data_IF_433712104578
#
_entry.id   IF_433712104578
#
_cell.length_a   1.000
_cell.length_b   1.000
_cell.length_c   1.000
_cell.angle_alpha   90.00
_cell.angle_beta   90.00
_cell.angle_gamma   90.00
#
_symmetry.space_group_name_H-M   'P 1'
#
loop_
_entity.id
_entity.type
_entity.pdbx_description
1 polymer ?
#
# COMPACT_ATOMS: atom_id res chain seq x y z
N UNK A 1 9.92 -32.06 41.92
CA UNK A 1 8.34 -32.06 41.56
C UNK A 1 8.91 -30.61 40.85
N UNK A 2 8.12 -30.89 39.38
CA UNK A 2 7.34 -30.90 38.43
C UNK A 2 5.79 -29.81 38.97
N UNK A 3 5.72 -28.81 37.91
CA UNK A 3 4.91 -28.05 37.98
C UNK A 3 4.78 -26.80 38.14
N UNK A 4 4.51 -25.98 37.19
CA UNK A 4 3.88 -24.71 37.11
C UNK A 4 4.74 -23.62 36.72
N UNK A 5 4.96 -23.16 35.49
CA UNK A 5 4.97 -21.83 34.68
C UNK A 5 5.25 -21.63 33.44
N UNK A 6 3.94 -22.81 32.44
CA UNK A 6 3.58 -22.34 31.39
C UNK A 6 2.21 -21.35 31.45
N UNK A 7 2.38 -20.54 30.68
CA UNK A 7 1.31 -19.01 30.47
C UNK A 7 2.26 -18.12 30.66
N UNK A 8 2.64 -17.58 30.39
CA UNK A 8 2.91 -16.00 29.93
C UNK A 8 3.72 -15.09 28.65
N UNK A 9 3.62 -16.13 27.76
CA UNK A 9 4.37 -15.93 25.95
C UNK A 9 3.46 -15.37 25.30
N UNK A 10 2.22 -15.35 25.04
CA UNK A 10 0.95 -14.81 24.41
C UNK A 10 0.18 -13.56 24.52
N UNK A 11 0.23 -12.89 25.36
CA UNK A 11 0.10 -11.87 25.58
C UNK A 11 0.59 -10.50 24.92
N UNK A 12 1.84 -10.13 24.91
CA UNK A 12 2.28 -9.11 24.38
C UNK A 12 1.99 -8.62 23.06
N UNK A 13 1.82 -9.38 21.98
CA UNK A 13 1.93 -9.28 20.50
C UNK A 13 0.46 -8.97 20.13
N UNK A 14 -0.65 -9.06 20.92
CA UNK A 14 -2.45 -8.59 20.89
C UNK A 14 -2.53 -7.20 21.24
N UNK A 15 -1.47 -6.78 22.09
CA UNK A 15 -1.61 -5.28 22.25
C UNK A 15 -1.28 -4.30 21.31
N UNK A 16 -0.07 -4.50 19.84
CA UNK A 16 0.05 -3.50 19.72
C UNK A 16 -1.09 -3.29 18.38
N UNK A 17 -1.61 -4.24 17.65
CA UNK A 17 -2.98 -4.01 17.00
C UNK A 17 -4.31 -4.03 17.66
N UNK A 18 -4.30 -4.55 18.31
CA UNK A 18 -5.30 -3.67 19.86
C UNK A 18 -5.63 -2.07 19.99
N UNK A 19 -4.09 -1.72 20.32
CA UNK A 19 -4.18 -0.47 20.05
C UNK A 19 -4.14 0.27 19.14
N UNK A 20 -4.23 0.35 17.82
CA UNK A 20 -4.70 0.54 16.79
C UNK A 20 -6.25 0.46 16.50
N UNK A 21 -6.80 -0.78 16.86
CA UNK A 21 -8.18 -0.76 16.92
C UNK A 21 -9.19 -0.42 17.82
N UNK A 22 -8.71 0.01 19.37
CA UNK A 22 -8.94 0.73 20.11
C UNK A 22 -8.41 2.04 19.91
N UNK A 23 -7.70 3.03 19.32
CA UNK A 23 -7.78 4.25 19.47
C UNK A 23 -8.57 4.70 18.43
N UNK A 24 -8.95 4.05 16.92
CA UNK A 24 -10.31 4.03 16.14
C UNK A 24 -11.57 4.44 16.49
N UNK A 25 -11.61 2.79 17.54
CA UNK A 25 -12.78 2.64 18.17
C UNK A 25 -13.24 3.36 19.25
N UNK A 26 -12.31 4.52 19.77
CA UNK A 26 -12.77 5.07 21.17
C UNK A 26 -13.12 6.70 20.33
N UNK A 27 -12.16 6.92 19.49
CA UNK A 27 -13.10 8.11 18.17
C UNK A 27 -14.10 7.95 17.75
N UNK A 28 -14.38 6.70 17.16
CA UNK A 28 -16.29 6.70 16.94
C UNK A 28 -16.72 6.56 18.15
N UNK A 29 -16.64 6.11 19.13
CA UNK A 29 -17.99 5.91 20.41
C UNK A 29 -17.97 7.52 21.10
N UNK A 30 -17.22 8.53 21.08
CA UNK A 30 -17.20 9.92 21.50
C UNK A 30 -18.06 10.54 20.96
N UNK A 31 -18.37 10.13 19.29
CA UNK A 31 -18.95 10.74 18.41
C UNK A 31 -21.03 10.09 18.65
N UNK A 32 -20.91 8.57 18.92
CA UNK A 32 -22.11 8.59 19.24
C UNK A 32 -23.07 8.84 20.25
N UNK A 33 -22.21 9.10 21.50
CA UNK A 33 -22.95 9.97 22.64
C UNK A 33 -22.84 11.64 22.32
N UNK A 34 -22.68 12.05 21.46
CA UNK A 34 -23.41 13.33 21.04
C UNK A 34 -24.36 13.46 19.95
N UNK A 35 -24.68 12.43 19.36
CA UNK A 35 -25.47 12.11 18.78
C UNK A 35 -27.17 11.16 18.95
N UNK A 36 -26.73 11.21 20.44
CA UNK A 36 -27.97 10.45 21.04
C UNK A 36 -29.05 11.53 21.80
N UNK A 37 -28.76 12.94 21.31
CA UNK A 37 -29.80 14.24 22.75
C UNK A 37 -30.41 14.54 21.13
N UNK A 38 -30.95 14.41 19.84
CA UNK A 38 -32.20 15.18 19.12
C UNK A 38 -32.52 13.88 18.56
N UNK A 39 -33.68 13.56 18.49
CA UNK A 39 -35.03 13.27 18.22
C UNK A 39 -35.62 11.92 18.04
N UNK A 40 -36.65 12.19 19.16
CA UNK A 40 -38.07 11.58 19.09
C UNK A 40 -38.79 12.11 17.79
N UNK A 41 -38.95 10.70 16.74
CA UNK A 41 -40.29 10.52 16.37
C UNK A 41 -40.69 9.22 15.65
N UNK A 42 -41.73 8.53 16.22
CA UNK A 42 -41.57 7.39 15.91
C UNK A 42 -42.60 6.84 13.94
N UNK A 43 -42.10 6.39 13.75
CA UNK A 43 -42.98 5.39 12.50
C UNK A 43 -42.20 4.28 12.21
N UNK A 44 -42.93 3.28 12.15
CA UNK A 44 -42.75 1.43 12.33
C UNK A 44 -42.53 1.11 10.93
N UNK A 45 -41.29 0.92 10.89
CA UNK A 45 -40.43 -0.05 9.78
C UNK A 45 -40.84 -1.73 9.49
N UNK A 46 -41.32 -1.94 7.96
CA UNK A 46 -41.67 -3.79 8.10
C UNK A 46 -40.21 -3.86 7.22
N UNK A 47 -40.07 -5.14 7.69
CA UNK A 47 -38.64 -6.05 7.73
C UNK A 47 -38.31 -6.29 5.90
N UNK A 48 -38.64 -5.29 5.05
CA UNK A 48 -38.59 -6.04 4.03
C UNK A 48 -37.54 -5.09 2.86
N UNK A 49 -37.20 -3.89 3.37
CA UNK A 49 -36.27 -2.92 2.70
C UNK A 49 -34.99 -2.36 3.71
N UNK A 50 -34.11 -2.96 3.80
CA UNK A 50 -32.67 -2.78 3.99
C UNK A 50 -31.67 -2.79 2.53
N UNK A 51 -32.44 -1.86 1.39
CA UNK A 51 -31.11 -0.91 0.68
C UNK A 51 -30.53 0.04 1.23
N UNK A 52 -28.88 -0.52 1.28
CA UNK A 52 -27.84 0.30 1.72
C UNK A 52 -28.42 2.01 1.14
N UNK A 53 -28.58 2.87 2.13
CA UNK A 53 -28.47 4.05 2.04
C UNK A 53 -26.55 4.69 1.75
N UNK A 54 -26.39 4.91 1.07
CA UNK A 54 -24.89 5.45 0.47
C UNK A 54 -24.61 5.83 -0.47
N UNK A 55 -25.16 7.43 -1.14
CA UNK A 55 -25.27 7.42 -2.29
C UNK A 55 -23.51 7.54 -3.04
N UNK A 56 -23.62 6.72 -3.24
CA UNK A 56 -21.83 6.86 -4.33
C UNK A 56 -22.22 7.80 -5.63
N UNK A 57 -21.77 9.09 -5.40
CA UNK A 57 -21.83 9.54 -6.65
C UNK A 57 -20.75 9.32 -7.81
N UNK A 58 -20.57 8.43 -7.22
CA UNK A 58 -20.10 7.35 -8.83
C UNK A 58 -20.60 6.28 -8.76
N UNK A 59 -21.12 5.95 -10.13
CA UNK A 59 -22.28 4.76 -10.44
C UNK A 59 -22.21 3.69 -9.08
N UNK A 60 -23.32 3.64 -8.81
CA UNK A 60 -23.50 1.72 -8.16
C UNK A 60 -22.78 0.72 -9.23
N UNK A 61 -22.16 -0.15 -8.39
CA UNK A 61 -21.82 -1.56 -8.94
C UNK A 61 -21.87 -1.52 -10.44
N UNK A 62 -21.50 -1.80 -11.32
CA UNK A 62 -21.65 -2.16 -12.08
C UNK A 62 -22.52 -3.35 -12.73
N UNK A 63 -23.43 -3.50 -13.64
CA UNK A 63 -23.90 -5.01 -14.22
C UNK A 63 -22.80 -5.70 -14.46
N UNK A 64 -22.94 -7.00 -14.36
CA UNK A 64 -22.05 -7.99 -15.14
C UNK A 64 -22.06 -8.24 -16.59
N UNK A 65 -21.01 -8.71 -17.01
CA UNK A 65 -19.96 -9.48 -16.70
C UNK A 65 -18.71 -7.81 -16.35
N UNK A 66 -17.85 -7.90 -15.48
CA UNK A 66 -17.01 -7.01 -15.19
C UNK A 66 -15.51 -7.81 -16.07
N UNK A 67 -14.72 -6.52 -16.48
CA UNK A 67 -13.66 -7.84 -17.04
C UNK A 67 -12.26 -8.24 -15.58
N UNK A 68 -11.98 -9.25 -16.23
CA UNK A 68 -10.94 -9.81 -15.18
C UNK A 68 -9.77 -9.12 -14.96
N UNK A 69 -9.37 -8.98 -13.63
CA UNK A 69 -7.81 -8.46 -13.24
C UNK A 69 -7.19 -8.90 -14.23
N UNK A 70 -6.23 -7.62 -14.82
CA UNK A 70 -5.00 -8.02 -15.65
C UNK A 70 -3.95 -7.84 -14.89
N UNK A 71 -3.04 -8.77 -14.63
CA UNK A 71 -1.72 -8.58 -14.16
C UNK A 71 -1.06 -6.78 -15.04
N UNK A 72 -0.03 -6.44 -14.11
CA UNK A 72 0.70 -5.66 -14.62
C UNK A 72 1.94 -6.43 -15.91
N UNK A 73 2.10 -5.24 -16.30
CA UNK A 73 3.24 -5.79 -17.49
C UNK A 73 4.26 -6.38 -16.41
N UNK A 74 4.96 -7.06 -16.54
CA UNK A 74 6.01 -7.54 -15.86
C UNK A 74 7.63 -7.66 -16.25
N UNK A 75 8.24 -7.51 -15.93
CA UNK A 75 9.65 -7.91 -16.18
C UNK A 75 10.36 -8.81 -15.16
N UNK A 76 11.11 -9.97 -15.59
CA UNK A 76 12.00 -10.67 -14.64
C UNK A 76 13.44 -10.23 -14.61
N UNK A 77 13.35 -10.87 -13.88
CA UNK A 77 15.73 -11.15 -13.42
C UNK A 77 15.59 -12.61 -14.68
N UNK A 78 16.83 -12.34 -15.71
CA UNK A 78 17.08 -13.32 -16.11
C UNK A 78 18.82 -13.54 -15.95
N UNK A 79 19.65 -14.37 -15.41
CA UNK A 79 20.72 -14.48 -15.34
C UNK A 79 21.41 -13.79 -13.87
N UNK A 80 20.71 -13.12 -13.01
CA UNK A 80 21.20 -12.81 -11.90
C UNK A 80 20.73 -10.95 -12.27
N UNK A 81 20.40 -10.92 -13.49
CA UNK A 81 19.96 -9.38 -13.73
C UNK A 81 18.58 -8.82 -13.61
N UNK A 82 17.90 -8.14 -13.50
CA UNK A 82 16.76 -7.69 -13.67
C UNK A 82 16.67 -6.51 -14.62
N UNK A 83 16.52 -6.57 -16.30
CA UNK A 83 16.48 -5.39 -17.06
C UNK A 83 15.07 -4.41 -17.55
N UNK A 84 15.12 -3.60 -17.25
CA UNK A 84 14.04 -3.05 -17.78
C UNK A 84 14.27 -1.60 -18.22
N UNK A 85 13.28 -1.12 -19.38
CA UNK A 85 13.20 0.36 -19.66
C UNK A 85 11.93 1.00 -19.46
N UNK A 86 11.73 1.93 -19.25
CA UNK A 86 10.60 2.69 -19.04
C UNK A 86 10.88 4.34 -19.12
N UNK A 87 10.03 4.60 -20.43
CA UNK A 87 10.40 6.02 -21.09
C UNK A 87 8.86 6.67 -20.63
N UNK A 88 9.13 7.83 -19.92
CA UNK A 88 8.06 8.59 -18.94
C UNK A 88 7.65 9.26 -20.59
N UNK A 89 6.72 9.49 -21.08
CA UNK A 89 6.26 10.56 -21.93
C UNK A 89 4.75 10.99 -21.68
N UNK A 90 4.15 11.87 -22.05
CA UNK A 90 3.11 12.66 -21.87
C UNK A 90 2.02 12.03 -23.66
N UNK A 91 1.19 11.46 -22.82
CA UNK A 91 0.36 10.63 -24.57
C UNK A 91 -1.25 10.20 -23.66
N UNK A 92 -1.78 9.99 -24.15
CA UNK A 92 -3.24 9.59 -24.37
C UNK A 92 -3.15 8.10 -24.11
N UNK A 93 -3.57 7.69 -22.82
CA UNK A 93 -3.95 6.23 -22.51
C UNK A 93 -5.34 6.20 -21.66
N UNK A 94 -5.60 4.79 -21.58
CA UNK A 94 -6.65 4.37 -20.94
C UNK A 94 -6.50 4.20 -19.01
N UNK A 95 -7.33 4.80 -18.09
CA UNK A 95 -6.90 4.20 -17.20
C UNK A 95 -8.58 3.81 -16.22
N UNK A 96 -8.84 2.86 -16.44
CA UNK A 96 -9.91 2.49 -15.86
C UNK A 96 -11.08 2.92 -16.98
N UNK A 97 -12.10 3.48 -16.77
CA UNK A 97 -13.27 3.84 -17.41
C UNK A 97 -13.00 5.27 -18.21
N UNK A 98 -12.21 5.87 -18.28
CA UNK A 98 -11.37 7.09 -18.29
C UNK A 98 -10.25 7.13 -19.76
N UNK A 99 -10.16 8.16 -20.51
CA UNK A 99 -8.83 8.18 -21.03
C UNK A 99 -8.34 9.96 -20.55
N UNK A 100 -7.31 9.65 -20.22
CA UNK A 100 -6.14 10.26 -19.54
C UNK A 100 -5.22 10.85 -20.31
N UNK A 101 -4.82 12.27 -20.73
CA UNK A 101 -3.96 12.78 -21.61
C UNK A 101 -2.68 13.02 -19.89
N UNK A 102 -1.50 12.02 -20.00
CA UNK A 102 -1.11 12.11 -18.95
C UNK A 102 0.70 11.71 -19.40
N UNK A 103 1.75 12.00 -18.26
CA UNK A 103 3.13 11.22 -18.52
C UNK A 103 3.39 10.59 -17.71
N UNK A 104 3.19 9.09 -18.30
CA UNK A 104 3.25 7.86 -17.95
C UNK A 104 4.62 7.07 -18.54
N UNK A 105 4.40 5.52 -18.10
CA UNK A 105 5.48 4.91 -18.59
C UNK A 105 5.11 3.73 -19.70
N UNK A 106 5.69 3.87 -20.84
CA UNK A 106 5.71 3.03 -22.05
C UNK A 106 4.27 3.05 -22.76
N UNK A 107 3.59 4.28 -22.95
CA UNK A 107 1.65 4.04 -23.21
C UNK A 107 1.22 3.12 -22.50
N UNK A 108 1.44 2.92 -20.95
CA UNK A 108 0.42 2.19 -19.78
C UNK A 108 0.47 3.34 -18.90
N UNK A 109 -0.84 3.23 -18.06
CA UNK A 109 -0.97 4.63 -17.29
C UNK A 109 0.56 4.10 -15.68
N UNK A 110 0.33 2.93 -15.14
CA UNK A 110 1.49 2.60 -14.62
C UNK A 110 2.88 1.54 -15.64
N UNK A 111 3.29 1.65 -14.66
CA UNK A 111 5.05 0.85 -15.07
C UNK A 111 4.67 -0.29 -14.60
N UNK A 112 6.03 -1.04 -15.46
CA UNK A 112 5.68 -2.61 -15.34
C UNK A 112 5.92 -2.77 -13.55
N UNK A 113 6.10 -4.05 -13.04
CA UNK A 113 6.11 -5.09 -12.24
C UNK A 113 7.85 -5.51 -12.32
N UNK A 114 8.42 -5.14 -12.13
CA UNK A 114 9.77 -5.21 -11.64
C UNK A 114 10.02 -6.53 -10.59
N UNK A 115 10.51 -7.66 -10.84
CA UNK A 115 10.77 -9.10 -10.27
C UNK A 115 11.94 -9.90 -10.05
N UNK A 116 12.55 -9.99 -9.02
CA UNK A 116 13.55 -10.21 -9.32
C UNK A 116 13.63 -11.19 -7.39
N UNK A 117 15.19 -11.56 -6.98
CA UNK A 117 15.59 -11.97 -5.72
C UNK A 117 16.39 -11.00 -5.24
N UNK A 118 16.59 -11.19 -3.86
CA UNK A 118 17.76 -10.86 -2.87
C UNK A 118 18.77 -11.45 -3.71
N UNK A 119 20.11 -10.28 -3.48
CA UNK A 119 21.03 -10.92 -4.18
C UNK A 119 21.60 -10.47 -5.82
N UNK A 120 20.53 -10.14 -6.80
CA UNK A 120 20.41 -9.68 -7.63
C UNK A 120 20.82 -8.34 -8.48
N UNK A 121 20.89 -8.11 -9.83
CA UNK A 121 21.37 -6.18 -9.59
C UNK A 121 19.89 -6.44 -10.43
N UNK A 122 19.15 -4.77 -10.17
CA UNK A 122 18.59 -4.34 -11.32
C UNK A 122 19.34 -2.99 -11.79
N UNK A 123 18.87 -3.38 -13.51
CA UNK A 123 19.22 -2.36 -14.07
C UNK A 123 18.42 -1.53 -15.13
N UNK A 124 17.85 -0.87 -14.41
CA UNK A 124 16.45 0.43 -14.41
C UNK A 124 16.64 1.42 -15.60
N UNK A 125 16.77 1.34 -16.93
CA UNK A 125 16.81 2.85 -17.68
C UNK A 125 15.90 3.52 -18.01
N UNK A 126 15.80 4.93 -17.91
CA UNK A 126 14.57 5.79 -17.60
C UNK A 126 14.96 6.71 -18.61
N UNK A 127 14.07 6.87 -19.45
CA UNK A 127 14.07 7.90 -20.61
C UNK A 127 12.80 8.63 -20.15
N UNK A 128 13.45 10.11 -19.70
CA UNK A 128 12.46 11.27 -19.23
C UNK A 128 12.45 12.17 -21.04
N UNK A 129 11.03 12.03 -21.59
CA UNK A 129 10.45 12.88 -22.15
C UNK A 129 9.23 13.01 -21.51
N UNK A 130 9.37 13.15 -20.39
CA UNK A 130 7.93 14.04 -19.79
C UNK A 130 7.95 15.49 -19.29
N UNK A 131 6.79 15.90 -18.71
CA UNK A 131 6.90 17.24 -18.22
C UNK A 131 7.80 17.70 -17.58
N UNK A 132 8.55 17.00 -16.56
CA UNK A 132 9.22 17.67 -15.94
C UNK A 132 10.50 16.92 -15.18
N UNK A 133 11.34 17.55 -14.81
CA UNK A 133 12.54 16.62 -14.32
C UNK A 133 12.27 15.74 -13.95
N UNK A 134 12.93 14.43 -13.51
CA UNK A 134 12.14 13.34 -12.64
C UNK A 134 14.04 12.55 -12.02
N UNK A 135 13.40 11.62 -11.04
CA UNK A 135 14.11 10.75 -10.51
C UNK A 135 13.50 10.06 -9.97
N UNK A 136 14.02 8.17 -9.78
CA UNK A 136 13.33 7.39 -9.11
C UNK A 136 13.47 6.98 -7.97
N UNK A 137 12.91 6.71 -6.95
CA UNK A 137 12.72 6.45 -5.79
C UNK A 137 12.43 5.02 -5.98
N UNK A 138 12.70 4.19 -4.77
CA UNK A 138 13.04 2.84 -4.58
C UNK A 138 12.38 2.24 -2.97
N UNK A 139 11.22 2.36 -3.18
CA UNK A 139 10.61 2.67 -1.95
C UNK A 139 10.16 1.24 -1.11
N UNK A 140 10.97 1.32 0.30
CA UNK A 140 10.88 0.10 1.03
C UNK A 140 12.11 -0.68 0.43
N UNK A 141 13.17 -0.65 -0.35
CA UNK A 141 13.97 -1.06 -0.49
C UNK A 141 15.51 -0.43 0.73
N UNK A 142 16.20 -1.40 0.75
CA UNK A 142 17.33 -1.51 1.75
C UNK A 142 18.59 -1.34 0.84
N UNK A 143 18.57 -0.23 0.01
CA UNK A 143 19.50 -0.26 -1.61
C UNK A 143 20.32 0.94 -1.11
N UNK A 144 21.64 1.09 -1.66
CA UNK A 144 22.56 2.21 -1.81
C UNK A 144 22.30 3.89 -2.28
N UNK A 145 22.16 4.40 -1.70
CA UNK A 145 22.10 6.02 -2.15
C UNK A 145 23.32 6.34 -3.08
N UNK A 146 24.52 5.61 -3.17
CA UNK A 146 25.44 6.12 -3.95
C UNK A 146 25.52 5.47 -5.64
N UNK A 147 26.32 6.45 -5.98
CA UNK A 147 26.41 6.28 -7.35
C UNK A 147 25.53 5.37 -8.52
N UNK A 148 24.68 5.52 -8.77
CA UNK A 148 23.81 4.46 -10.33
C UNK A 148 22.59 4.18 -9.12
N UNK A 149 22.32 4.39 -7.68
CA UNK A 149 21.88 3.88 -6.69
C UNK A 149 20.15 4.69 -6.39
N UNK A 150 19.34 4.15 -5.20
CA UNK A 150 18.65 5.10 -5.01
C UNK A 150 19.28 6.50 -4.21
N UNK A 151 19.39 7.23 -4.74
CA UNK A 151 19.53 9.11 -4.19
C UNK A 151 18.44 9.81 -4.92
N UNK A 152 17.88 10.28 -3.59
CA UNK A 152 16.79 11.63 -4.09
C UNK A 152 17.54 13.07 -4.53
N UNK A 153 18.57 12.91 -4.68
CA UNK A 153 19.31 14.24 -5.27
C UNK A 153 20.01 13.63 -6.84
N UNK A 154 19.72 12.53 -7.01
CA UNK A 154 19.37 12.12 -8.76
C UNK A 154 18.38 13.24 -9.26
N UNK A 155 18.91 13.72 -10.23
CA UNK A 155 17.86 14.30 -11.33
C UNK A 155 18.04 14.27 -12.55
N UNK A 156 17.23 13.56 -13.63
CA UNK A 156 16.72 13.25 -15.16
C UNK A 156 16.09 14.59 -15.55
N UNK A 157 16.89 15.13 -16.38
CA UNK A 157 16.27 16.01 -17.00
C UNK A 157 15.34 15.84 -18.17
N UNK A 158 14.35 16.81 -18.31
CA UNK A 158 13.91 16.31 -19.18
C UNK A 158 14.52 16.09 -20.51
N UNK A 159 14.17 15.22 -21.64
CA UNK A 159 14.35 14.91 -23.01
C UNK A 159 16.05 14.00 -22.67
N UNK A 160 16.28 13.31 -21.48
CA UNK A 160 17.64 12.77 -21.44
C UNK A 160 17.22 11.54 -20.45
N UNK A 161 18.19 10.56 -20.42
CA UNK A 161 17.99 9.34 -19.59
C UNK A 161 18.81 9.00 -18.57
N UNK A 162 18.79 8.22 -17.46
CA UNK A 162 19.77 7.65 -16.48
C UNK A 162 19.16 5.86 -16.44
N UNK A 163 20.38 5.72 -16.42
CA UNK A 163 20.18 4.35 -16.03
C UNK A 163 20.57 3.95 -14.71
N UNK A 164 19.36 3.27 -13.65
CA UNK A 164 20.01 3.12 -12.29
C UNK A 164 20.40 1.65 -12.52
N UNK A 165 21.59 1.63 -11.28
CA UNK A 165 22.28 -0.35 -11.12
C UNK A 165 22.36 -0.68 -9.88
N UNK A 166 21.33 -1.30 -9.53
CA UNK A 166 21.56 -1.48 -8.47
C UNK A 166 21.62 -2.67 -7.56
N UNK A 167 22.65 -3.13 -6.90
CA UNK A 167 23.02 -4.29 -6.35
C UNK A 167 22.27 -4.54 -5.19
N UNK A 168 20.83 -5.47 -5.12
CA UNK A 168 19.91 -5.63 -4.32
C UNK A 168 20.75 -6.89 -3.50
N UNK A 169 20.77 -5.83 -1.88
CA UNK A 169 21.42 -6.54 -0.66
C UNK A 169 20.63 -8.33 -0.82
N UNK A 170 21.57 -9.36 0.12
CA UNK A 170 21.45 -10.17 0.47
C UNK A 170 20.02 -10.50 1.51
N UNK A 171 20.06 -9.25 2.02
CA UNK A 171 19.41 -9.13 3.22
C UNK A 171 17.92 -8.65 2.88
N UNK A 172 17.76 -8.35 2.08
CA UNK A 172 16.33 -7.60 1.11
C UNK A 172 15.00 -8.96 1.82
N UNK A 173 14.35 -8.04 2.22
CA UNK A 173 13.26 -9.06 2.55
C UNK A 173 12.50 -9.49 1.46
N UNK A 174 12.04 -10.82 1.11
CA UNK A 174 11.02 -11.06 0.39
C UNK A 174 9.87 -10.12 0.25
N UNK A 175 9.29 -9.72 -0.75
CA UNK A 175 7.92 -9.19 -0.48
C UNK A 175 7.59 -8.14 -1.54
N UNK A 176 6.70 -7.35 -1.57
CA UNK A 176 5.98 -6.55 -2.55
C UNK A 176 6.79 -4.85 -1.67
N UNK A 177 7.28 -4.39 -3.30
CA UNK A 177 7.70 -2.94 -2.97
C UNK A 177 7.60 -1.89 -3.95
N UNK A 178 7.91 -0.89 -4.17
CA UNK A 178 7.22 -0.17 -5.59
C UNK A 178 8.23 0.92 -6.01
N UNK A 179 8.40 1.29 -7.03
CA UNK A 179 9.40 2.40 -7.44
C UNK A 179 8.55 3.69 -8.14
N UNK A 180 8.91 4.98 -7.72
CA UNK A 180 7.98 6.27 -8.75
C UNK A 180 8.89 7.80 -8.63
N UNK A 181 7.97 8.87 -8.97
CA UNK A 181 9.34 9.42 -9.15
C UNK A 181 9.10 10.19 -7.69
N UNK A 182 10.10 10.97 -7.41
CA UNK A 182 10.47 11.85 -6.01
C UNK A 182 11.34 12.82 -6.17
N UNK A 183 11.27 13.45 -7.64
CA UNK A 183 12.01 14.64 -7.83
C UNK A 183 10.86 15.95 -7.00
N UNK A 184 11.84 16.51 -6.23
CA UNK A 184 11.41 18.00 -5.38
C UNK A 184 10.43 18.45 -6.08
N UNK A 185 9.44 19.00 -5.21
CA UNK A 185 8.45 19.73 -5.54
C UNK A 185 7.30 19.22 -6.92
N UNK A 186 7.57 18.34 -7.16
CA UNK A 186 7.06 17.22 -8.16
C UNK A 186 6.54 16.19 -8.30
N UNK A 187 7.53 15.20 -7.34
CA UNK A 187 7.10 13.59 -6.68
C UNK A 187 5.19 13.83 -6.57
N UNK A 188 4.49 14.51 -6.11
CA UNK A 188 3.12 14.02 -6.01
C UNK A 188 2.38 14.45 -7.32
N UNK A 189 2.73 15.56 -8.42
CA UNK A 189 2.30 15.13 -9.75
C UNK A 189 2.29 13.87 -10.23
N UNK A 190 3.93 14.10 -10.22
CA UNK A 190 4.16 13.04 -11.30
C UNK A 190 3.83 11.40 -10.99
N UNK A 191 3.46 11.09 -9.73
CA UNK A 191 2.57 10.15 -8.99
C UNK A 191 1.39 10.05 -10.05
N UNK A 192 1.03 11.12 -9.09
CA UNK A 192 -0.88 10.85 -9.61
C UNK A 192 -0.62 11.00 -11.26
N UNK A 193 0.18 10.97 -12.22
CA UNK A 193 0.01 10.92 -13.34
C UNK A 193 0.58 9.65 -14.19
N UNK A 194 0.87 8.96 -13.14
CA UNK A 194 1.21 7.21 -13.27
C UNK A 194 2.90 7.44 -13.69
N UNK A 195 3.61 7.65 -13.10
CA UNK A 195 5.07 8.08 -12.91
C UNK A 195 5.12 6.86 -11.63
N UNK A 196 4.92 5.42 -11.43
CA UNK A 196 5.42 4.62 -10.38
C UNK A 196 4.95 3.19 -11.20
N UNK A 197 5.72 2.32 -10.70
CA UNK A 197 5.27 0.67 -10.64
C UNK A 197 5.80 -0.25 -9.49
N UNK A 198 5.65 -1.85 -9.67
CA UNK A 198 6.09 -2.30 -8.76
C UNK A 198 7.50 -3.18 -8.57
N UNK A 199 7.75 -3.36 -7.49
CA UNK A 199 8.99 -4.20 -7.44
C UNK A 199 8.12 -5.33 -6.30
N UNK A 200 8.98 -6.49 -6.82
CA UNK A 200 8.64 -7.51 -5.96
C UNK A 200 9.96 -8.59 -5.89
N UNK A 201 10.09 -8.90 -4.12
CA UNK A 201 11.37 -9.35 -3.79
C UNK A 201 10.71 -10.94 -4.30
N UNK A 202 11.40 -11.96 -4.71
CA UNK A 202 10.82 -13.20 -4.46
C UNK A 202 10.82 -13.73 -3.12
N UNK A 203 9.96 -14.73 -2.99
CA UNK A 203 10.27 -15.92 -1.45
C UNK A 203 9.57 -15.08 -0.29
N UNK A 204 8.38 -15.10 -0.55
CA UNK A 204 7.31 -14.38 0.15
C UNK A 204 7.30 -15.09 1.04
N UNK A 205 6.50 -16.40 0.33
CA UNK A 205 6.31 -17.80 0.49
C UNK A 205 6.79 -19.15 0.70
N UNK A 206 8.19 -18.95 1.00
CA UNK A 206 9.40 -19.88 1.12
C UNK A 206 9.18 -20.62 2.47
N UNK A 207 8.66 -19.46 3.27
CA UNK A 207 8.28 -20.00 5.32
C UNK A 207 7.08 -20.94 5.18
N UNK A 208 5.76 -20.87 3.91
CA UNK A 208 5.03 -21.47 3.84
C UNK A 208 4.90 -22.95 2.88
N UNK A 209 5.66 -24.10 2.90
CA UNK A 209 5.08 -25.06 2.24
C UNK A 209 3.98 -25.64 1.47
N UNK A 210 2.81 -25.34 2.38
CA UNK A 210 1.93 -25.81 1.77
C UNK A 210 0.78 -24.38 0.82
N UNK A 211 1.58 -23.31 0.77
CA UNK A 211 0.90 -22.29 0.18
C UNK A 211 1.74 -22.14 -1.56
N UNK A 212 3.00 -22.77 -1.18
CA UNK A 212 3.82 -22.51 -2.58
C UNK A 212 3.66 -22.25 -3.85
N UNK A 213 2.73 -23.22 -4.72
CA UNK A 213 1.67 -23.18 -5.26
C UNK A 213 0.13 -22.42 -5.66
N UNK A 214 0.02 -21.80 -4.16
CA UNK A 214 -1.49 -20.65 -4.32
C UNK A 214 -1.76 -19.95 -5.81
N UNK A 215 -2.27 -19.38 -6.00
CA UNK A 215 -2.57 -18.35 -6.98
C UNK A 215 -2.26 -17.29 -6.57
N UNK A 216 -1.43 -16.16 -7.63
CA UNK A 216 -0.74 -14.97 -6.95
C UNK A 216 -1.33 -14.11 -7.60
N UNK A 217 -1.87 -13.02 -7.35
CA UNK A 217 -2.33 -11.39 -7.90
C UNK A 217 -1.95 -10.26 -7.08
N UNK A 218 -1.36 -9.60 -8.24
CA UNK A 218 -0.80 -8.45 -7.67
C UNK A 218 -1.89 -7.56 -7.79
N UNK A 219 -2.40 -6.80 -6.99
CA UNK A 219 -3.87 -5.43 -7.20
C UNK A 219 -2.35 -4.20 -6.18
N UNK A 220 -2.35 -3.33 -7.46
CA UNK A 220 -2.08 -2.09 -7.43
C UNK A 220 -2.97 -1.18 -7.28
N UNK A 221 -3.34 -0.33 -6.22
CA UNK A 221 -4.33 0.27 -5.97
C UNK A 221 -3.23 1.73 -6.29
N UNK A 222 -4.05 2.64 -7.59
CA UNK A 222 -3.46 3.50 -7.65
C UNK A 222 -5.13 5.04 -8.07
N UNK A 223 -5.02 6.31 -7.98
CA UNK A 223 -5.51 7.11 -7.61
C UNK A 223 -5.17 8.19 -8.83
N UNK A 224 -6.24 9.05 -9.32
CA UNK A 224 -6.19 10.02 -9.70
C UNK A 224 -7.62 11.14 -10.05
N UNK A 225 -6.78 12.70 -10.33
CA UNK A 225 -8.25 13.63 -9.82
C UNK A 225 -7.60 14.42 -11.78
N UNK A 226 -8.61 14.46 -12.37
CA UNK A 226 -8.32 14.59 -13.48
C UNK A 226 -9.71 16.25 -13.94
N UNK A 227 -8.77 17.14 -14.54
CA UNK A 227 -9.75 18.31 -14.99
C UNK A 227 -11.14 17.94 -16.53
N UNK A 228 -11.71 19.00 -16.77
CA UNK A 228 -12.65 18.55 -17.85
C UNK A 228 -11.75 18.24 -19.23
N UNK A 229 -10.48 18.62 -19.44
CA UNK A 229 -9.55 18.43 -20.48
C UNK A 229 -9.00 17.02 -20.14
N UNK A 230 -9.67 16.04 -19.30
CA UNK A 230 -8.89 14.70 -19.12
C UNK A 230 -7.32 14.76 -18.65
N UNK A 231 -6.47 15.96 -18.36
CA UNK A 231 -5.49 16.05 -17.81
C UNK A 231 -5.67 15.77 -16.53
N UNK A 232 -4.66 15.12 -15.78
CA UNK A 232 -4.54 14.88 -14.04
C UNK A 232 -4.00 16.27 -13.74
N UNK A 233 -4.97 16.18 -12.79
CA UNK A 233 -4.66 18.26 -12.13
C UNK A 233 -3.46 18.55 -11.19
N UNK A 234 -3.09 19.30 -11.52
CA UNK A 234 -2.00 19.95 -10.47
C UNK A 234 -2.45 20.07 -8.74
N UNK A 235 -1.88 19.41 -7.85
CA UNK A 235 -2.13 19.50 -6.34
C UNK A 235 -2.92 18.71 -6.38
N UNK A 236 -3.60 18.13 -5.34
CA UNK A 236 -4.69 17.44 -4.34
C UNK A 236 -6.06 18.44 -4.45
N UNK A 237 -7.20 18.07 -5.21
CA UNK A 237 -8.15 19.08 -5.12
C UNK A 237 -8.83 18.71 -4.29
N UNK A 238 -8.78 19.35 -3.07
CA UNK A 238 -9.73 18.99 -2.31
C UNK A 238 -11.27 19.01 -2.60
N UNK A 239 -12.41 17.66 -1.88
CA UNK A 239 -14.04 17.96 -2.77
C UNK A 239 -13.78 17.16 -4.17
N UNK A 240 -12.63 17.16 -5.01
CA UNK A 240 -13.12 16.45 -6.15
C UNK A 240 -13.29 14.87 -6.56
N UNK A 241 -13.42 14.63 -7.73
CA UNK A 241 -14.12 13.22 -7.54
C UNK A 241 -12.62 12.86 -8.19
N UNK A 242 -12.37 11.74 -7.41
CA UNK A 242 -11.27 10.86 -7.72
C UNK A 242 -11.39 9.58 -8.04
N UNK A 243 -10.52 9.48 -8.88
CA UNK A 243 -11.07 7.77 -9.61
C UNK A 243 -10.15 6.85 -8.86
N UNK A 244 -10.54 5.29 -8.58
CA UNK A 244 -10.28 5.13 -7.97
C UNK A 244 -9.58 3.27 -8.80
N UNK A 245 -8.61 3.22 -8.93
CA UNK A 245 -7.93 1.76 -9.43
C UNK A 245 -6.82 0.92 -8.87
N UNK A 246 -7.61 -0.07 -9.80
CA UNK A 246 -6.62 -1.59 -9.68
C UNK A 246 -6.17 -2.07 -10.69
N UNK A 247 -4.92 -1.86 -10.85
CA UNK A 247 -4.08 -2.26 -11.64
C UNK A 247 -4.33 -1.78 -13.45
N UNK A 248 -4.67 -0.55 -13.11
CA UNK A 248 -5.25 0.69 -14.08
C UNK A 248 -6.65 0.35 -14.64
N UNK A 249 -7.24 -0.66 -14.16
CA UNK A 249 -8.51 -0.92 -14.04
C UNK A 249 -9.71 -0.39 -13.22
N UNK A 250 -10.72 -0.48 -13.22
CA UNK A 250 -12.29 0.21 -13.16
C UNK A 250 -12.96 -1.37 -12.16
N UNK A 251 -12.68 -1.43 -10.96
CA UNK A 251 -13.88 -2.85 -10.59
C UNK A 251 -13.45 -4.12 -10.85
N UNK A 252 -12.13 -4.61 -11.27
CA UNK A 252 -11.93 -5.92 -12.35
C UNK A 252 -12.39 -6.96 -10.96
N UNK A 253 -12.88 -8.67 -11.52
CA UNK A 253 -13.04 -9.23 -11.06
C UNK A 253 -11.77 -10.73 -10.75
N UNK A 254 -11.96 -11.25 -9.51
CA UNK A 254 -10.90 -11.99 -9.89
C UNK A 254 -11.93 -13.29 -9.58
N UNK A 255 -11.20 -14.09 -9.99
CA UNK A 255 -11.89 -15.96 -10.17
C UNK A 255 -11.56 -17.17 -8.79
N UNK A 256 -12.11 -16.86 -8.06
CA UNK A 256 -11.68 -17.85 -6.85
C UNK A 256 -12.53 -19.23 -6.97
N UNK A 257 -12.51 -20.38 -6.09
CA UNK A 257 -13.30 -21.74 -5.73
C UNK A 257 -13.80 -21.62 -4.82
N UNK A 258 -14.73 -22.37 -4.53
CA UNK A 258 -15.01 -22.65 -2.85
C UNK A 258 -13.99 -23.05 -2.47
N UNK A 259 -13.32 -22.59 -1.19
CA UNK A 259 -12.27 -23.30 -0.52
C UNK A 259 -10.78 -23.24 -0.90
N UNK A 260 -10.84 -22.28 -2.32
CA UNK A 260 -9.52 -22.09 -2.82
C UNK A 260 -8.83 -20.67 -1.70
N UNK A 261 -7.43 -21.64 -1.67
CA UNK A 261 -6.29 -19.94 -1.10
C UNK A 261 -5.83 -19.46 -2.37
N UNK A 262 -6.20 -18.01 -2.61
CA UNK A 262 -5.35 -17.37 -3.28
C UNK A 262 -4.36 -16.33 -2.66
N UNK A 263 -3.38 -15.94 -3.02
CA UNK A 263 -2.49 -14.69 -2.40
C UNK A 263 -2.83 -13.72 -3.18
N UNK A 264 -3.02 -13.03 -2.38
CA UNK A 264 -2.97 -11.08 -2.94
C UNK A 264 -1.80 -10.08 -2.53
N UNK A 265 -1.27 -9.32 -3.01
CA UNK A 265 -0.06 -9.00 -2.87
C UNK A 265 -0.76 -7.56 -3.39
N UNK A 266 -1.35 -6.64 -2.55
CA UNK A 266 -1.63 -5.16 -2.50
C UNK A 266 -0.74 -3.99 -2.15
N UNK A 267 -0.79 -3.20 -3.54
CA UNK A 267 -0.23 -1.61 -3.06
C UNK A 267 -0.82 -0.95 -2.99
N UNK A 268 -0.58 0.49 -2.30
CA UNK A 268 -1.15 1.51 -2.47
C UNK A 268 0.07 2.69 -2.71
N UNK A 269 -0.53 2.29 -4.64
CA UNK A 269 0.72 3.57 -5.36
C UNK A 269 -0.02 4.93 -5.00
N UNK A 270 -0.68 5.08 -4.46
CA UNK A 270 -1.54 6.33 -4.54
C UNK A 270 -0.90 7.48 -4.15
N UNK A 271 -1.32 8.92 -4.29
CA UNK A 271 -0.85 9.88 -3.59
C UNK A 271 -1.06 9.87 -1.69
N UNK A 272 -2.10 10.29 -1.51
CA UNK A 272 -2.49 10.84 -0.41
C UNK A 272 -3.76 10.01 0.16
N UNK A 273 -4.28 8.94 -0.66
CA UNK A 273 -5.27 8.27 -0.22
C UNK A 273 -5.20 7.15 0.88
N UNK A 274 -6.49 7.15 1.91
CA UNK A 274 -5.70 6.03 2.41
C UNK A 274 -6.90 4.93 2.26
N UNK A 275 -6.88 3.62 2.23
CA UNK A 275 -8.00 2.67 2.27
C UNK A 275 -8.12 1.66 3.40
N UNK A 276 -9.46 1.86 3.58
CA UNK A 276 -9.34 1.10 5.38
C UNK A 276 -10.15 -0.01 4.27
N UNK A 277 -9.93 -1.89 4.30
CA UNK A 277 -9.86 -2.36 3.36
C UNK A 277 -10.36 -3.36 4.04
N UNK A 278 -11.62 -4.06 3.04
CA UNK A 278 -12.62 -5.08 4.20
C UNK A 278 -12.82 -5.96 2.99
N UNK A 279 -13.57 -7.31 3.20
CA UNK A 279 -14.11 -8.38 2.39
C UNK A 279 -15.92 -8.61 2.72
N UNK A 280 -16.20 -7.03 3.32
CA UNK A 280 -17.48 -7.63 4.37
C UNK A 280 -17.65 -8.21 5.25
N UNK A 281 -16.39 -8.38 5.94
CA UNK A 281 -16.65 -9.15 7.32
C UNK A 281 -15.76 -10.34 7.24
N UNK A 282 -15.45 -11.06 5.73
CA UNK A 282 -14.48 -12.27 5.86
C UNK A 282 -13.13 -12.13 6.53
N UNK A 283 -12.73 -13.16 6.76
CA UNK A 283 -11.32 -12.83 7.37
C UNK A 283 -10.02 -12.93 5.95
N UNK A 284 -9.81 -12.59 6.36
CA UNK A 284 -8.01 -12.91 5.62
C UNK A 284 -6.73 -12.88 6.07
N UNK A 285 -5.69 -13.52 6.20
CA UNK A 285 -4.61 -13.49 6.75
C UNK A 285 -3.20 -13.01 6.27
N UNK A 286 -2.82 -12.09 7.42
CA UNK A 286 -1.80 -10.97 6.66
C UNK A 286 -0.11 -11.79 6.67
N UNK A 287 0.00 -11.97 5.98
CA UNK A 287 1.35 -12.51 5.78
C UNK A 287 2.75 -11.70 5.80
N UNK A 288 2.64 -10.95 4.70
CA UNK A 288 3.57 -9.48 4.74
C UNK A 288 2.71 -7.91 5.18
N UNK A 289 4.04 -6.83 5.43
CA UNK A 289 3.29 -5.84 6.00
C UNK A 289 4.31 -4.88 4.98
N UNK A 290 4.19 -4.02 4.47
CA UNK A 290 6.04 -3.08 3.73
C UNK A 290 6.65 -4.10 3.15
N UNK A 291 6.77 -5.18 2.88
CA UNK A 291 7.24 -5.89 2.45
C UNK A 291 8.25 -6.70 3.37
N UNK A 292 7.68 -6.51 4.24
CA UNK A 292 8.37 -7.44 5.82
C UNK A 292 7.18 -8.51 5.97
N UNK A 293 8.23 -9.82 6.38
CA UNK A 293 7.29 -10.91 6.54
C UNK A 293 6.80 -11.25 8.04
N UNK A 294 5.17 -11.75 8.16
CA UNK A 294 4.78 -11.06 9.65
C UNK A 294 5.71 -12.37 10.64
N UNK A 295 5.68 -12.33 11.72
CA UNK A 295 5.97 -13.22 12.66
C UNK A 295 5.65 -14.65 12.48
N UNK A 296 4.35 -14.32 12.59
CA UNK A 296 3.32 -14.94 12.36
C UNK A 296 1.30 -14.84 11.10
N UNK A 297 1.28 -15.94 10.51
CA UNK A 297 -0.07 -15.20 10.06
C UNK A 297 -0.74 -14.34 10.84
N UNK A 298 -1.28 -13.61 10.70
CA UNK A 298 -2.30 -12.38 11.16
C UNK A 298 -3.57 -12.44 11.05
N UNK A 299 -5.07 -13.38 11.41
CA UNK A 299 -5.94 -13.22 11.56
C UNK A 299 -6.33 -11.83 11.16
N UNK A 300 -7.47 -11.01 10.31
CA UNK A 300 -7.83 -9.73 10.12
C UNK A 300 -8.95 -10.01 9.38
N UNK A 301 -10.03 -8.49 9.64
CA UNK A 301 -11.47 -8.77 8.76
C UNK A 301 -11.73 -7.29 8.17
N UNK A 302 -10.41 -6.48 8.45
CA UNK A 302 -10.44 -5.27 8.04
C UNK A 302 -8.51 -4.84 8.94
N UNK A 303 -8.15 -3.76 7.32
CA UNK A 303 -6.93 -3.34 7.55
C UNK A 303 -6.76 -1.72 6.89
N UNK A 304 -6.31 -1.22 7.46
CA UNK A 304 -6.21 0.46 7.12
C UNK A 304 -4.47 0.49 6.19
N UNK A 305 -4.50 0.76 5.33
CA UNK A 305 -3.83 0.71 3.94
C UNK A 305 -3.03 2.76 3.65
N UNK A 306 -2.20 3.41 4.66
CA UNK A 306 -2.01 4.22 3.94
C UNK A 306 -1.02 4.91 2.60
N UNK A 307 -1.07 6.03 2.18
CA UNK A 307 -0.57 6.02 1.02
C UNK A 307 0.84 5.54 1.08
N UNK A 308 1.52 4.76 0.14
CA UNK A 308 2.61 4.38 -0.22
C UNK A 308 2.73 2.55 0.75
N UNK A 309 2.08 2.37 1.32
CA UNK A 309 1.82 1.13 2.41
C UNK A 309 1.59 0.04 1.49
N UNK A 310 2.13 -1.10 1.81
CA UNK A 310 1.86 -2.68 1.12
C UNK A 310 1.08 -3.23 1.95
N UNK A 311 0.14 -4.69 1.55
CA UNK A 311 -0.23 -5.44 2.19
C UNK A 311 0.01 -7.00 1.38
N UNK A 312 0.64 -8.07 1.97
CA UNK A 312 0.47 -9.43 1.74
C UNK A 312 -0.62 -10.34 2.41
N UNK A 313 -1.75 -10.74 1.73
CA UNK A 313 -2.73 -11.67 2.57
C UNK A 313 -3.18 -12.57 1.61
N UNK A 314 -3.73 -13.78 2.20
CA UNK A 314 -4.00 -14.84 2.02
C UNK A 314 -5.37 -14.68 2.31
N UNK A 315 -6.22 -15.34 1.25
CA UNK A 315 -7.86 -15.06 1.05
C UNK A 315 -8.74 -16.29 0.58
N UNK A 316 -8.92 -16.72 1.11
CA UNK A 316 -10.06 -17.76 0.99
C UNK A 316 -11.65 -17.96 1.37
N UNK A 317 -12.46 -18.09 0.88
CA UNK A 317 -13.75 -18.05 0.93
C UNK A 317 -14.11 -19.82 0.50
N UNK A 318 -15.32 -19.68 1.71
CA UNK A 318 -15.74 -21.33 1.46
C UNK A 318 -17.12 -21.73 0.84
N UNK A 319 -17.98 -20.62 0.45
CA UNK A 319 -19.41 -20.91 0.14
C UNK A 319 -19.71 -19.73 -1.77
N UNK A 320 -19.84 -20.63 -2.40
CA UNK A 320 -19.93 -19.52 -3.43
C UNK A 320 -20.48 -17.97 -3.40
N UNK A 321 -20.33 -16.87 -3.94
CA UNK A 321 -20.57 -15.75 -3.95
C UNK A 321 -19.45 -14.70 -4.34
N UNK A 322 -20.01 -13.39 -4.20
CA UNK A 322 -19.16 -12.31 -4.86
C UNK A 322 -18.46 -12.04 -3.49
N UNK A 323 -17.30 -11.92 -2.93
CA UNK A 323 -16.27 -11.18 -2.12
C UNK A 323 -15.87 -9.87 -2.46
N UNK A 324 -16.78 -8.91 -1.93
CA UNK A 324 -15.82 -7.56 -2.59
C UNK A 324 -14.79 -7.17 -1.98
N UNK A 325 -13.39 -6.68 -2.35
CA UNK A 325 -12.42 -5.82 -1.58
C UNK A 325 -12.86 -4.07 -1.87
N UNK A 326 -13.39 -4.41 -0.60
CA UNK A 326 -14.26 -2.85 -0.37
C UNK A 326 -13.14 -1.96 0.76
N UNK A 327 -13.04 -0.16 0.69
CA UNK A 327 -12.90 0.54 1.52
C UNK A 327 -13.84 0.94 2.50
N UNK A 328 -13.88 0.92 3.89
CA UNK A 328 -15.05 2.05 3.85
C UNK A 328 -14.29 3.25 4.06
N UNK A 329 -15.54 4.24 4.50
CA UNK A 329 -15.13 5.98 4.98
C UNK A 329 -14.56 5.77 5.66
N UNK A 330 -12.92 6.84 5.39
CA UNK A 330 -12.11 7.06 6.16
C UNK A 330 -11.87 8.69 6.54
N UNK A 331 -11.69 9.45 7.27
CA UNK A 331 -11.29 10.58 7.74
C UNK A 331 -10.36 10.88 8.36
N UNK A 332 -9.02 11.31 7.79
CA UNK A 332 -7.81 11.56 8.37
C UNK A 332 -7.80 12.61 9.45
N UNK A 333 -8.70 12.94 9.50
CA UNK A 333 -8.77 13.86 11.02
C UNK A 333 -9.95 15.35 10.99
N UNK A 334 -9.66 16.02 12.11
CA UNK A 334 -10.53 17.16 12.32
C UNK A 334 -10.20 18.46 10.67
N UNK A 335 -8.72 18.29 10.92
CA UNK A 335 -8.07 19.50 9.18
C UNK A 335 -7.78 18.54 8.12
N UNK A 336 -7.97 17.06 7.92
CA UNK A 336 -7.36 16.34 6.99
C UNK A 336 -8.69 15.84 6.01
N UNK A 337 -8.23 15.17 5.23
CA UNK A 337 -9.55 14.59 4.08
C UNK A 337 -10.20 13.65 4.39
N UNK A 338 -11.61 13.30 3.63
CA UNK A 338 -12.64 12.33 3.43
C UNK A 338 -12.43 11.76 2.48
N UNK A 339 -12.23 10.29 2.59
CA UNK A 339 -12.63 9.60 1.59
C UNK A 339 -13.66 8.32 1.66
N UNK A 340 -14.38 8.95 0.35
CA UNK A 340 -15.87 7.92 0.68
C UNK A 340 -15.46 6.12 0.49
N UNK A 341 -16.15 5.77 1.12
CA UNK A 341 -16.39 4.46 0.92
C UNK A 341 -16.63 3.88 -0.45
N UNK A 342 -15.82 2.59 -1.35
CA UNK A 342 -15.79 2.33 -2.13
C UNK A 342 -15.53 0.62 -2.90
N UNK A 343 -16.33 -0.01 -3.23
CA UNK A 343 -15.48 -1.43 -4.09
C UNK A 343 -14.32 -1.57 -4.72
N UNK A 344 -13.85 -2.28 -4.95
CA UNK A 344 -12.08 -1.93 -5.33
C UNK A 344 -12.07 -3.03 -6.54
N UNK A 345 -12.32 -4.46 -6.05
CA UNK A 345 -12.47 -5.46 -7.31
C UNK A 345 -13.86 -6.31 -6.36
N UNK A 346 -13.44 -7.45 -6.82
CA UNK A 346 -14.50 -8.73 -6.85
C UNK A 346 -13.59 -9.64 -6.71
N UNK A 347 -13.48 -10.82 -5.91
CA UNK A 347 -13.47 -12.25 -5.81
C UNK A 347 -14.80 -13.00 -5.99
N UNK A 348 -15.30 -13.62 -7.03
CA UNK A 348 -15.74 -13.93 -7.61
C UNK A 348 -15.56 -15.75 -7.32
N UNK A 349 -16.33 -16.61 -6.31
CA UNK A 349 -16.31 -17.13 -5.66
C UNK A 349 -17.09 -18.33 -6.17
N UNK A 350 -17.07 -19.33 -7.72
CA UNK A 350 -17.81 -20.17 -7.95
C UNK A 350 -16.83 -20.98 -8.54
N UNK A 351 -17.94 -22.23 -9.24
CA UNK A 351 -17.17 -23.84 -9.11
C UNK A 351 -17.63 -24.61 -8.18
N UNK A 352 -16.91 -25.55 -8.77
CA UNK A 352 -16.95 -26.61 -7.81
C UNK A 352 -15.61 -26.78 -6.30
N UNK A 353 -16.31 -27.18 -5.20
CA UNK A 353 -15.51 -26.45 -4.27
C UNK A 353 -13.93 -27.64 -4.06
N UNK A 354 -12.97 -27.01 -4.10
CA UNK A 354 -11.69 -27.50 -3.55
C UNK A 354 -12.08 -28.84 -2.71
N UNK A 355 -11.82 -29.90 -3.39
CA UNK A 355 -11.83 -31.14 -2.47
C UNK A 355 -11.08 -30.98 -1.84
N UNK A 356 -9.49 -30.66 -1.38
CA UNK A 356 -8.67 -30.81 0.15
C UNK A 356 -8.61 -29.46 0.48
N UNK A 357 -9.11 -28.05 0.41
CA UNK A 357 -8.82 -26.97 0.50
C UNK A 357 -7.49 -26.70 1.75
N UNK A 358 -6.94 -26.12 1.37
CA UNK A 358 -5.31 -25.51 2.66
C UNK A 358 -5.97 -24.86 3.48
N UNK A 359 -6.04 -25.46 4.95
CA UNK A 359 -5.75 -25.07 5.99
C UNK A 359 -5.34 -23.53 6.27
N UNK A 360 -6.13 -22.80 7.00
CA UNK A 360 -5.19 -21.59 7.77
C UNK A 360 -6.09 -20.90 8.91
N UNK A 361 -4.87 -20.59 9.70
CA UNK A 361 -3.80 -20.42 9.13
C UNK A 361 -2.41 -21.22 9.27
N UNK A 362 -1.85 -20.91 8.71
CA UNK A 362 -0.33 -21.36 8.07
C UNK A 362 0.59 -21.36 9.53
N UNK A 363 1.57 -21.92 10.27
CA UNK A 363 2.68 -21.65 10.76
C UNK A 363 3.52 -21.53 9.78
N UNK A 364 4.94 -20.31 9.61
CA UNK A 364 5.62 -20.29 9.12
C UNK A 364 6.94 -21.49 10.00
N UNK A 365 7.74 -21.96 8.33
CA UNK A 365 8.38 -22.95 8.75
C UNK A 365 9.94 -21.69 9.16
N UNK A 366 10.92 -22.25 10.21
CA UNK A 366 12.53 -21.69 10.21
C UNK A 366 12.56 -20.46 10.70
N UNK A 367 13.18 -19.52 11.09
CA UNK A 367 13.47 -18.18 12.14
C UNK A 367 12.55 -17.41 11.03
N UNK A 368 12.22 -16.44 11.98
CA UNK A 368 11.99 -14.89 11.46
C UNK A 368 13.14 -14.38 10.84
N UNK A 369 13.30 -13.83 9.62
CA UNK A 369 13.82 -13.28 9.52
C UNK A 369 13.95 -11.77 9.43
N UNK A 370 13.63 -11.23 10.37
CA UNK A 370 13.75 -10.05 11.11
C UNK A 370 13.97 -10.05 12.49
N UNK A 371 14.84 -8.74 12.82
CA UNK A 371 14.99 -9.27 14.20
C UNK A 371 14.22 -8.75 15.12
N UNK A 372 13.95 -9.33 16.05
CA UNK A 372 13.04 -8.48 17.76
C UNK A 372 13.69 -6.99 18.36
N UNK A 373 13.77 -5.76 17.85
CA UNK A 373 13.82 -4.50 18.24
C UNK A 373 13.52 -4.32 19.58
N UNK A 374 12.15 -4.77 20.44
CA UNK A 374 11.60 -4.58 21.43
C UNK A 374 12.81 -4.31 22.84
N UNK A 375 13.50 -5.61 22.03
CA UNK A 375 14.45 -6.05 23.38
C UNK A 375 15.85 -5.31 23.15
N UNK A 376 16.14 -4.62 22.26
CA UNK A 376 17.55 -4.13 21.94
C UNK A 376 17.43 -2.48 22.48
N UNK A 377 18.54 -2.54 23.60
CA UNK A 377 18.87 -0.85 23.17
C UNK A 377 19.42 -0.26 22.98
N UNK A 378 18.60 1.17 22.56
CA UNK A 378 19.16 2.14 21.20
C UNK A 378 20.21 2.95 21.72
N UNK A 379 21.24 2.26 20.61
CA UNK A 379 22.54 3.57 21.26
C UNK A 379 22.05 5.23 20.98
N UNK A 380 21.12 5.43 20.22
CA UNK A 380 20.45 6.93 20.25
C UNK A 380 18.70 6.98 20.58
N UNK A 381 18.35 7.94 21.10
CA UNK A 381 16.76 8.58 20.71
C UNK A 381 16.85 9.54 20.54
N UNK A 382 15.55 9.58 18.91
CA UNK A 382 15.48 10.79 18.50
C UNK A 382 14.06 11.25 18.72
N UNK A 383 13.76 12.34 18.42
CA UNK A 383 12.12 13.08 17.84
C UNK A 383 12.47 13.47 17.04
N UNK A 384 11.04 13.61 16.17
CA UNK A 384 10.86 14.72 15.35
C UNK A 384 9.28 14.77 15.12
N UNK A 385 8.75 15.87 15.06
CA UNK A 385 7.20 16.46 15.16
C UNK A 385 7.12 17.21 14.10
N UNK A 386 5.72 16.54 13.66
CA UNK A 386 5.39 16.48 12.22
C UNK A 386 4.02 17.89 13.07
N UNK A 387 4.09 18.93 11.87
CA UNK A 387 3.27 20.08 12.29
C UNK A 387 2.64 20.49 11.10
N UNK A 388 1.19 21.14 11.07
CA UNK A 388 0.69 21.48 9.89
C UNK A 388 -0.08 22.75 10.38
N UNK A 389 -0.71 23.67 9.38
CA UNK A 389 -1.69 24.36 8.77
C UNK A 389 -1.94 24.09 7.54
N UNK A 390 -3.17 24.52 7.53
CA UNK A 390 -4.20 23.67 6.14
C UNK A 390 -3.11 24.17 4.57
N UNK A 391 -1.96 24.89 4.47
CA UNK A 391 -0.67 25.08 3.37
C UNK A 391 0.10 25.49 4.20
N UNK A 392 0.58 24.63 4.99
CA UNK A 392 1.85 24.70 5.44
C UNK A 392 2.13 23.25 6.40
N UNK A 393 3.07 22.74 5.45
CA UNK A 393 3.68 21.16 6.67
C UNK A 393 4.76 21.40 6.49
N UNK A 394 5.50 20.69 7.91
CA UNK A 394 6.62 20.88 8.68
C UNK A 394 6.93 19.56 9.39
N UNK A 395 8.65 19.33 9.44
CA UNK A 395 8.99 18.63 10.21
C UNK A 395 9.88 19.50 11.31
N UNK A 396 9.85 19.22 12.72
CA UNK A 396 10.81 19.98 13.48
C UNK A 396 9.99 21.87 13.44
N UNK A 397 9.30 22.13 13.18
CA UNK A 397 9.14 23.14 12.79
C UNK A 397 9.47 23.70 11.63
N UNK A 398 10.23 23.37 10.25
CA UNK A 398 10.72 23.60 9.75
C UNK A 398 10.08 22.49 8.29
N UNK A 399 10.76 23.73 7.13
CA UNK A 399 10.66 23.15 5.68
C UNK A 399 11.78 22.30 5.22
N UNK A 400 11.60 21.49 4.73
CA UNK A 400 12.75 20.38 3.76
C UNK A 400 13.62 21.62 2.91
N UNK A 401 14.84 21.43 2.98
CA UNK A 401 15.72 22.33 2.70
C UNK A 401 17.07 21.23 2.01
N UNK A 402 17.08 21.04 1.23
CA UNK A 402 18.02 20.26 0.37
C UNK A 402 19.35 20.43 0.49
N UNK A 403 19.94 21.27 1.28
CA UNK A 403 21.06 21.80 1.41
C UNK A 403 22.23 21.74 3.08
N UNK A 404 20.78 21.30 3.46
CA UNK A 404 20.76 20.89 5.10
C UNK A 404 20.97 20.02 5.43
N UNK A 405 21.51 19.25 6.37
CA UNK A 405 21.66 17.78 6.88
C UNK A 405 20.82 18.55 7.93
N UNK A 406 19.24 17.93 8.60
CA UNK A 406 18.68 17.61 9.53
C UNK A 406 19.11 16.55 10.85
N UNK A 407 19.40 15.56 10.51
CA UNK A 407 19.59 14.32 10.97
C UNK A 407 21.07 13.78 10.18
N UNK A 408 22.20 13.40 11.23
CA UNK A 408 23.23 12.53 11.15
C UNK A 408 23.02 11.62 11.91
N UNK A 409 22.85 10.37 11.12
CA UNK A 409 22.52 8.91 11.80
C UNK A 409 24.12 8.64 11.40
N UNK A 410 24.84 7.77 12.47
CA UNK A 410 26.07 7.04 12.34
C UNK A 410 25.16 5.64 11.43
N UNK A 411 26.37 5.04 10.60
CA UNK A 411 25.59 3.27 10.06
C UNK A 411 25.98 2.13 11.03
N UNK A 412 24.84 1.74 11.11
CA UNK A 412 25.25 0.48 12.22
C UNK A 412 24.56 0.67 13.49
N UNK A 413 24.57 1.81 14.07
CA UNK A 413 23.82 2.51 15.40
C UNK A 413 22.20 1.87 15.29
N UNK A 414 21.53 1.51 16.10
CA UNK A 414 20.46 0.77 16.45
C UNK A 414 19.55 2.38 16.89
N UNK A 415 18.89 2.97 16.20
CA UNK A 415 18.16 3.94 16.92
C UNK A 415 16.97 3.93 17.06
N UNK A 416 16.13 4.82 17.89
CA UNK A 416 14.85 4.70 18.59
C UNK A 416 14.24 5.88 18.05
N UNK A 417 13.46 6.18 17.21
CA UNK A 417 12.80 7.19 16.69
C UNK A 417 11.35 7.58 17.27
N UNK A 418 11.04 8.37 17.65
CA UNK A 418 9.96 9.26 18.62
C UNK A 418 9.14 10.29 17.39
N UNK A 419 8.26 9.65 16.55
CA UNK A 419 7.29 10.00 16.10
C UNK A 419 6.37 10.81 16.12
N UNK A 420 6.16 12.25 16.72
CA UNK A 420 5.15 12.78 17.05
C UNK A 420 3.71 13.40 16.03
N UNK A 421 2.78 13.40 16.01
CA UNK A 421 2.21 14.27 14.94
C UNK A 421 1.43 14.77 15.97
N UNK A 422 1.76 16.41 15.47
CA UNK A 422 1.11 17.82 16.58
C UNK A 422 0.12 18.21 15.39
N UNK A 423 -0.60 17.75 14.48
CA UNK A 423 -1.32 18.31 13.65
C UNK A 423 -2.70 17.34 14.21
N UNK A 424 -3.73 18.11 13.66
CA UNK A 424 -5.24 17.19 13.31
C UNK A 424 -5.55 16.25 12.10
N UNK A 425 -4.39 15.81 11.44
CA UNK A 425 -4.47 15.10 10.44
C UNK A 425 -3.43 14.06 10.71
N UNK A 426 -4.39 12.97 9.62
CA UNK A 426 -2.76 11.43 9.77
C UNK A 426 -1.55 11.72 8.88
N UNK A 427 -0.96 11.18 9.10
CA UNK A 427 0.43 11.26 8.22
C UNK A 427 1.23 10.37 7.72
N UNK A 428 1.38 9.77 6.91
CA UNK A 428 2.24 8.22 6.49
C UNK A 428 3.44 9.01 6.84
N UNK A 429 4.22 8.26 7.91
CA UNK A 429 5.49 8.35 8.10
C UNK A 429 6.93 7.50 7.35
N UNK A 430 7.64 7.85 6.54
CA UNK A 430 8.17 6.76 5.95
C UNK A 430 10.03 7.68 5.96
N UNK A 431 10.69 6.63 5.78
CA UNK A 431 11.96 6.94 6.19
C UNK A 431 12.60 5.62 5.01
N UNK A 432 13.74 6.27 4.15
CA UNK A 432 14.74 5.34 3.38
C UNK A 432 15.42 5.34 3.39
N UNK A 433 16.01 3.58 2.35
CA UNK A 433 16.56 2.84 2.82
C UNK A 433 16.72 1.80 3.75
N UNK A 434 15.82 1.92 5.19
CA UNK A 434 16.08 1.15 6.41
C UNK A 434 14.19 0.45 6.32
N UNK A 435 14.10 -0.55 6.94
CA UNK A 435 12.83 -1.10 7.65
C UNK A 435 12.83 -0.59 9.09
N UNK A 436 11.95 -0.66 10.04
CA UNK A 436 11.45 -0.40 11.21
C UNK A 436 10.36 -0.89 11.83
N UNK A 437 10.85 -1.40 12.69
CA UNK A 437 9.67 -2.13 13.92
C UNK A 437 9.23 -0.66 14.98
N UNK A 438 7.82 -0.74 14.28
CA UNK A 438 6.80 0.01 15.64
C UNK A 438 6.67 -0.51 16.67
N UNK A 439 7.15 0.23 17.98
CA UNK A 439 7.36 -0.55 19.39
C UNK A 439 6.21 -0.09 20.30
#
# INVERSE_FOLDING_TARGET
MKHLTAIALALTSTLASTVWAQLLDKASAAETAQAAESNTDDTTVTAKDKQMFGLSWFGSDPENPRPLLQAPAEVRSENGVCKATVHIRKQVVQAGDQTLNTSCFNGRYTGPTLRFRAGETLELNVINDGEYNTNIHFHGMQVSPDDYGDSVFTVIPMGHEYTYRIKIPEYQQPGIYWYHAHSHQTSQRQVMQGVTGTIIVEGALDRYPALKDVKESIVVLHDYQKGLSGEVVLGIQISWPTYRLVNDQKFPDIEIKPGEVQFLRIANESTNIYYNLDFGGEKFWVVGVDGNPTVQMTEATRWPLGAGARLEVMVRFDKPGRYKLHTSEIRTGPNGDGYSAENLLTMVCMGDPVANPIALPQTPVGPCPLDDLSKVTPDVTRTIVFSETPNDFRINNRYFDGTRIDQLVRYGDNEKWIVRNSSDELHVFHIHQLDFQIL
#
